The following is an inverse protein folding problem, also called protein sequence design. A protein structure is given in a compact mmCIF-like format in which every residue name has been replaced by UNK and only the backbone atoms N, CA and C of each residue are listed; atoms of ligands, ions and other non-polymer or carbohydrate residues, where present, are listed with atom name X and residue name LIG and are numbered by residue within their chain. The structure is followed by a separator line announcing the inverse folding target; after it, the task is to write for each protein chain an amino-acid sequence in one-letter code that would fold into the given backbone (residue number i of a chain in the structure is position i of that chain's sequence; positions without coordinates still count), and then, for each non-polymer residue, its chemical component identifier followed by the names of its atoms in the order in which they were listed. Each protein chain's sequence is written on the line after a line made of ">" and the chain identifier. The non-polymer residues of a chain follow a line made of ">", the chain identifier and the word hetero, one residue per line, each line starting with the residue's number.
data_IF_656814566862
#
_entry.id   IF_656814566862
#
_cell.length_a   1.000
_cell.length_b   1.000
_cell.length_c   1.000
_cell.angle_alpha   90.00
_cell.angle_beta   90.00
_cell.angle_gamma   90.00
#
_symmetry.space_group_name_H-M   'P 1'
#
loop_
_entity.id
_entity.type
_entity.pdbx_description
1 polymer ?
#
# COMPACT_ATOMS: atom_id res chain seq x y z
N UNK A 1 11.77 9.95 -13.79
CA UNK A 1 11.24 9.31 -12.68
C UNK A 1 10.04 9.10 -11.87
N UNK A 2 9.47 7.95 -12.29
CA UNK A 2 8.00 8.26 -11.21
C UNK A 2 8.43 7.44 -9.92
N UNK A 3 7.69 7.73 -8.98
CA UNK A 3 7.97 7.04 -7.35
C UNK A 3 6.94 5.79 -7.48
N UNK A 4 6.89 5.32 -6.74
CA UNK A 4 6.33 4.05 -6.75
C UNK A 4 5.96 4.17 -4.90
N UNK A 5 4.29 4.36 -4.70
CA UNK A 5 3.55 4.35 -3.36
C UNK A 5 2.58 3.24 -3.66
N UNK A 6 2.77 3.02 -2.46
CA UNK A 6 2.07 1.62 -1.77
C UNK A 6 1.07 2.11 -1.43
N UNK A 7 -0.60 1.85 -1.79
CA UNK A 7 -1.73 2.31 -0.84
C UNK A 7 -2.28 0.73 -0.27
N UNK A 8 -2.28 1.12 0.82
CA UNK A 8 -2.98 0.03 1.44
C UNK A 8 -4.01 0.12 2.43
N UNK A 9 -4.99 -0.02 3.11
CA UNK A 9 -5.83 -0.95 2.47
C UNK A 9 -6.17 -0.29 0.70
N UNK A 10 -6.21 -0.90 0.13
CA UNK A 10 -6.68 -0.06 -1.66
C UNK A 10 -8.73 0.12 -1.59
N UNK A 11 -9.11 -0.77 -1.16
CA UNK A 11 -10.58 -0.56 -1.05
C UNK A 11 -10.93 0.63 -0.53
N UNK A 12 -10.62 0.69 0.45
CA UNK A 12 -10.88 2.04 1.34
C UNK A 12 -11.37 3.11 0.27
N UNK A 13 -12.08 3.76 0.99
CA UNK A 13 -12.81 5.05 0.81
C UNK A 13 -11.42 5.62 0.05
N UNK A 14 -10.74 6.28 1.33
CA UNK A 14 -9.68 7.48 1.35
C UNK A 14 -8.45 6.51 0.26
N UNK A 15 -8.62 5.67 -0.01
CA UNK A 15 -7.70 4.71 -0.83
C UNK A 15 -8.23 4.70 -2.21
N UNK A 16 -9.47 5.08 -2.75
CA UNK A 16 -10.04 5.32 -3.99
C UNK A 16 -10.07 6.59 -4.25
N UNK A 17 -9.91 7.58 -3.38
CA UNK A 17 -9.81 9.22 -3.59
C UNK A 17 -8.47 9.28 -3.92
N UNK A 18 -7.67 8.92 -3.61
CA UNK A 18 -6.11 9.07 -3.86
C UNK A 18 -5.79 8.54 -5.54
N UNK A 19 -6.52 6.79 -5.78
CA UNK A 19 -6.20 6.61 -6.82
C UNK A 19 -6.63 7.82 -7.88
N UNK A 20 -7.97 8.51 -7.77
CA UNK A 20 -8.50 9.21 -8.56
C UNK A 20 -7.87 10.54 -8.68
N UNK A 21 -6.93 11.12 -7.59
CA UNK A 21 -6.62 12.36 -7.31
C UNK A 21 -5.05 12.56 -7.97
N UNK A 22 -4.67 10.79 -8.51
CA UNK A 22 -3.04 10.51 -8.64
C UNK A 22 -2.45 9.88 -9.74
N UNK A 23 -3.77 9.28 -10.23
CA UNK A 23 -3.40 8.11 -11.45
C UNK A 23 -2.63 8.07 -12.13
N UNK A 24 -2.92 9.50 -12.47
CA UNK A 24 -2.72 10.38 -14.16
C UNK A 24 -1.67 11.03 -13.73
N UNK A 25 -0.97 10.93 -12.72
CA UNK A 25 0.56 11.71 -12.45
C UNK A 25 1.54 11.24 -13.20
N UNK A 26 2.49 12.25 -13.38
CA UNK A 26 3.64 11.80 -14.54
C UNK A 26 4.87 11.84 -13.16
N UNK A 27 4.41 11.86 -11.81
CA UNK A 27 5.85 11.48 -10.68
C UNK A 27 5.53 10.42 -9.88
N UNK A 28 4.32 9.94 -9.88
CA UNK A 28 3.84 8.67 -9.31
C UNK A 28 2.85 7.43 -10.16
N UNK A 29 3.59 6.35 -9.08
CA UNK A 29 2.93 5.15 -10.12
C UNK A 29 2.24 4.27 -8.92
N UNK A 30 0.71 4.31 -8.54
CA UNK A 30 0.26 3.61 -7.88
C UNK A 30 0.29 2.19 -7.61
N UNK A 31 0.38 1.75 -6.40
CA UNK A 31 0.07 -0.23 -6.15
C UNK A 31 -0.67 -0.11 -5.21
N UNK A 32 -1.90 -0.77 -5.76
CA UNK A 32 -2.89 -0.70 -4.79
C UNK A 32 -2.82 -2.11 -4.16
N UNK A 33 -2.79 -2.84 -2.38
CA UNK A 33 -2.51 -3.96 -1.71
C UNK A 33 -3.88 -4.14 -0.94
N UNK A 34 -4.15 -5.08 -0.62
CA UNK A 34 -5.30 -5.54 0.10
C UNK A 34 -5.96 -6.81 1.05
N UNK A 35 -5.88 -7.36 2.22
CA UNK A 35 -5.63 -7.90 2.88
C UNK A 35 -7.04 -9.03 2.29
N UNK A 36 -8.33 -8.43 1.88
CA UNK A 36 -9.32 -8.87 1.48
C UNK A 36 -9.68 -8.29 -0.03
N UNK A 37 -10.86 -9.56 -0.75
CA UNK A 37 -11.25 -9.28 -2.01
C UNK A 37 -11.70 -7.85 -2.07
N UNK A 38 -11.76 -7.04 -2.65
CA UNK A 38 -12.71 -5.76 -2.72
C UNK A 38 -12.71 -4.94 -3.70
N UNK A 39 -13.42 -3.73 -3.53
CA UNK A 39 -13.30 -2.71 -4.87
C UNK A 39 -11.97 -2.43 -5.16
N UNK A 40 -10.93 -2.15 -4.77
CA UNK A 40 -9.53 -1.68 -5.31
C UNK A 40 -8.64 -2.91 -6.19
N UNK A 41 -9.66 -3.75 -6.27
CA UNK A 41 -8.90 -4.77 -7.27
C UNK A 41 -9.60 -4.15 -8.45
N UNK A 42 -10.76 -3.50 -8.89
CA UNK A 42 -11.20 -2.80 -9.98
C UNK A 42 -10.64 -1.78 -10.42
N UNK A 43 -10.24 -0.75 -9.33
CA UNK A 43 -9.51 0.14 -9.52
C UNK A 43 -8.07 0.37 -10.05
N UNK A 44 -7.49 -0.31 -9.52
CA UNK A 44 -6.17 -0.14 -9.08
C UNK A 44 -5.76 -0.92 -10.29
N UNK A 45 -5.05 -0.60 -11.39
CA UNK A 45 -4.61 -0.72 -12.45
C UNK A 45 -3.44 -2.08 -12.10
N UNK A 46 -2.29 -2.01 -10.93
CA UNK A 46 -2.02 -2.74 -10.51
C UNK A 46 -1.86 -3.45 -9.14
N UNK A 47 -2.58 -4.38 -8.61
CA UNK A 47 -2.86 -4.62 -7.75
C UNK A 47 -2.30 -6.37 -7.06
N UNK A 48 -2.63 -6.07 -5.50
CA UNK A 48 -1.85 -7.27 -4.63
C UNK A 48 -2.43 -7.18 -4.08
N UNK A 49 -3.15 -8.86 -3.73
CA UNK A 49 -3.96 -9.22 -3.02
C UNK A 49 -3.23 -10.45 -2.66
N UNK A 50 -3.83 -10.64 -0.83
CA UNK A 50 -3.47 -12.04 -0.13
C UNK A 50 -2.60 -10.89 0.88
N UNK A 51 -2.65 -9.98 0.99
CA UNK A 51 -1.70 -9.23 1.90
C UNK A 51 -2.14 -9.62 3.52
N UNK A 52 -1.60 -10.20 4.48
CA UNK A 52 -2.08 -10.48 5.70
C UNK A 52 -2.57 -9.53 6.81
N UNK A 53 -3.10 -9.59 7.64
CA UNK A 53 -4.26 -8.68 8.81
C UNK A 53 -3.15 -8.29 9.40
N UNK A 54 -3.55 -6.49 9.33
CA UNK A 54 -2.26 -5.85 10.34
C UNK A 54 -2.25 -6.63 11.79
N UNK A 55 -3.05 -7.66 12.32
CA UNK A 55 -3.16 -8.29 13.39
C UNK A 55 -1.89 -9.84 13.16
N UNK A 56 -1.97 -10.06 12.23
CA UNK A 56 -0.98 -11.26 11.74
C UNK A 56 0.26 -11.12 11.90
N UNK A 57 1.01 -12.03 12.80
CA UNK A 57 2.63 -11.85 13.05
C UNK A 57 3.03 -12.05 11.19
N UNK A 58 2.62 -12.16 10.35
CA UNK A 58 3.49 -12.14 8.70
C UNK A 58 3.22 -10.89 8.41
N UNK A 59 2.15 -9.99 9.03
CA UNK A 59 2.00 -8.98 8.26
C UNK A 59 3.38 -7.97 8.18
N UNK A 60 3.93 -7.71 9.21
CA UNK A 60 5.27 -7.04 8.86
C UNK A 60 6.32 -7.70 7.47
N UNK A 61 6.40 -8.68 7.41
CA UNK A 61 7.16 -9.43 6.65
C UNK A 61 6.81 -9.36 5.53
N UNK A 62 5.54 -9.39 5.11
CA UNK A 62 4.71 -9.30 3.79
C UNK A 62 5.14 -8.28 3.02
N UNK A 63 5.00 -7.18 3.51
CA UNK A 63 4.74 -5.91 3.34
C UNK A 63 6.00 -5.22 3.39
N UNK A 64 7.06 -6.10 3.72
CA UNK A 64 8.81 -5.59 3.46
C UNK A 64 8.79 -6.43 2.11
N UNK A 65 8.71 -7.82 1.67
CA UNK A 65 8.49 -8.01 0.89
C UNK A 65 8.17 -7.45 -0.55
N UNK A 66 6.76 -7.19 -0.42
CA UNK A 66 6.28 -6.38 -1.27
C UNK A 66 7.06 -5.10 -1.60
N UNK A 67 7.60 -4.10 -0.49
CA UNK A 67 8.72 -2.83 -0.92
C UNK A 67 9.38 -3.51 -2.21
N UNK A 68 10.13 -4.20 -0.97
CA UNK A 68 11.46 -4.71 -1.89
C UNK A 68 11.30 -5.34 -3.41
N UNK A 69 10.36 -6.42 -3.73
CA UNK A 69 10.27 -6.92 -5.07
C UNK A 69 9.11 -5.36 -5.87
N UNK A 70 8.58 -4.35 -5.55
CA UNK A 70 7.87 -3.69 -6.05
C UNK A 70 9.00 -2.26 -6.09
N UNK A 71 10.39 -2.15 -5.54
CA UNK A 71 10.52 -1.42 -5.52
C UNK A 71 9.91 0.30 -4.70
N UNK A 72 9.13 -0.09 -3.56
CA UNK A 72 8.67 0.56 -3.10
C UNK A 72 9.52 1.92 -2.68
N UNK A 73 8.85 3.19 -2.84
CA UNK A 73 9.31 4.29 -2.36
C UNK A 73 8.51 4.66 -1.24
N UNK A 74 7.70 4.55 -1.11
CA UNK A 74 6.66 5.05 0.40
C UNK A 74 5.61 4.35 0.12
N UNK A 75 5.18 4.17 1.00
CA UNK A 75 3.68 3.76 1.38
C UNK A 75 2.63 4.21 1.74
N UNK A 76 1.46 4.54 1.50
CA UNK A 76 0.15 5.58 2.05
C UNK A 76 -0.48 4.35 2.79
N UNK A 77 -0.80 5.02 4.12
CA UNK A 77 -1.72 4.07 5.04
C UNK A 77 -3.46 4.43 5.03
N UNK A 78 -4.02 3.84 4.47
CA UNK A 78 -5.31 4.39 4.11
C UNK A 78 -6.33 3.91 5.22
N UNK A 79 -5.93 4.16 6.38
CA UNK A 79 -6.61 3.67 7.72
C UNK A 79 -5.82 3.80 8.87
N UNK A 80 -6.61 4.42 9.91
CA UNK A 80 -5.75 4.93 11.31
C UNK A 80 -4.96 3.95 12.11
N UNK A 81 -5.71 2.13 12.21
CA UNK A 81 -4.77 1.47 12.43
C UNK A 81 -3.42 0.55 11.66
N UNK A 82 -4.08 0.98 10.27
CA UNK A 82 -2.57 0.29 9.75
C UNK A 82 -1.30 1.99 9.73
N UNK A 83 -1.94 2.94 9.63
CA UNK A 83 -0.92 3.93 10.40
C UNK A 83 0.26 3.54 11.23
N UNK A 84 -0.17 3.31 12.19
CA UNK A 84 0.11 2.78 13.56
C UNK A 84 1.49 1.74 13.57
N UNK A 85 0.36 0.69 12.88
CA UNK A 85 1.35 -0.70 12.82
C UNK A 85 2.87 -0.14 11.71
N UNK A 86 2.38 0.38 10.87
CA UNK A 86 3.70 0.85 9.55
C UNK A 86 4.52 1.86 9.92
N UNK A 87 3.91 2.73 11.29
CA UNK A 87 5.11 3.75 11.13
C UNK A 87 5.72 2.95 12.46
N UNK A 88 5.44 2.54 13.24
CA UNK A 88 6.24 1.98 14.27
C UNK A 88 7.03 0.50 13.76
N UNK A 89 7.25 0.14 12.64
CA UNK A 89 8.10 -0.75 11.66
C UNK A 89 8.53 -0.26 10.81
N UNK A 90 8.70 1.16 10.87
CA UNK A 90 9.03 2.09 9.16
C UNK A 90 10.59 1.36 9.11
N UNK A 91 11.12 1.71 10.10
CA UNK A 91 13.23 1.15 10.16
C UNK A 91 12.79 0.02 9.16
N UNK A 92 11.99 -0.90 9.72
CA UNK A 92 11.97 -2.46 9.32
C UNK A 92 11.67 -2.31 7.86
N UNK A 93 10.68 -1.52 7.16
CA UNK A 93 10.37 -2.05 6.34
C UNK A 93 10.84 -1.42 4.83
N UNK A 94 11.88 -0.16 5.05
CA UNK A 94 13.07 0.26 4.14
C UNK A 94 12.45 1.19 3.21
N UNK A 95 11.50 2.17 3.92
CA UNK A 95 10.94 3.02 2.93
C UNK A 95 9.53 3.89 3.78
N UNK A 96 9.27 5.07 3.72
CA UNK A 96 9.03 5.99 4.36
C UNK A 96 7.16 5.71 4.32
N UNK A 97 6.70 6.11 5.52
CA UNK A 97 5.36 5.11 5.75
C UNK A 97 4.80 7.01 5.82
#
# INVERSE_FOLDING_TARGET
>A
MKKNILVFPCGSEIALEIYRSVNKSIHFNLIGASSVDDHGKFIYENYIDGVPFITDSDFIPAIKKIVQENKIDAIFPAMDAVIEVLKRNEKKLGCKV
#
